data_IF_697555297824
#
_entry.id   IF_697555297824
#
_cell.length_a   1.000
_cell.length_b   1.000
_cell.length_c   1.000
_cell.angle_alpha   90.00
_cell.angle_beta   90.00
_cell.angle_gamma   90.00
#
_symmetry.space_group_name_H-M   'P 1'
#
loop_
_entity.id
_entity.type
_entity.pdbx_description
1 polymer ?
#
# COMPACT_ATOMS: atom_id res chain seq x y z
N UNK A 1 4.66 -13.01 55.03
CA UNK A 1 2.94 -13.02 55.47
C UNK A 1 2.59 -11.52 55.23
N UNK A 2 2.98 -10.37 56.27
CA UNK A 2 2.02 -8.99 55.76
C UNK A 2 1.69 -8.49 54.35
N UNK A 3 2.81 -8.84 53.80
CA UNK A 3 2.60 -8.43 51.81
C UNK A 3 1.38 -9.18 51.32
N UNK A 4 1.37 -10.91 51.62
CA UNK A 4 0.82 -11.74 50.77
C UNK A 4 -0.40 -11.33 51.30
N UNK A 5 -1.01 -10.79 52.69
CA UNK A 5 -2.28 -10.64 53.44
C UNK A 5 -2.82 -9.28 52.44
N UNK A 6 -1.55 -8.20 52.03
CA UNK A 6 -2.36 -6.96 51.48
C UNK A 6 -2.58 -7.25 50.03
N UNK A 7 -1.42 -7.97 49.66
CA UNK A 7 -2.26 -8.17 47.98
C UNK A 7 -3.18 -9.15 48.35
N UNK A 8 -3.94 -10.01 49.03
CA UNK A 8 -4.84 -11.14 48.73
C UNK A 8 -5.95 -9.83 49.26
N UNK A 9 -6.14 -9.41 49.99
CA UNK A 9 -7.00 -8.24 50.10
C UNK A 9 -7.33 -7.17 49.11
N UNK A 10 -6.25 -6.58 48.67
CA UNK A 10 -6.04 -5.71 47.41
C UNK A 10 -7.18 -6.23 45.96
N UNK A 11 -6.27 -7.58 45.87
CA UNK A 11 -7.24 -8.65 44.99
C UNK A 11 -8.78 -9.27 44.84
N UNK A 12 -8.60 -9.23 46.56
CA UNK A 12 -10.53 -9.54 47.26
C UNK A 12 -11.47 -8.54 46.94
N UNK A 13 -10.74 -7.32 46.76
CA UNK A 13 -11.68 -6.03 46.70
C UNK A 13 -11.34 -5.38 45.89
N UNK A 14 -11.21 -6.07 44.05
CA UNK A 14 -10.78 -5.19 42.98
C UNK A 14 -12.40 -5.46 42.42
N UNK A 15 -13.29 -4.54 42.28
CA UNK A 15 -14.69 -5.10 41.49
C UNK A 15 -14.20 -4.90 40.31
N UNK A 16 -14.43 -6.18 39.65
CA UNK A 16 -14.50 -6.49 38.32
C UNK A 16 -15.53 -5.85 37.40
N UNK A 17 -15.50 -5.25 36.58
CA UNK A 17 -17.45 -4.31 35.78
C UNK A 17 -17.22 -5.39 34.63
N UNK A 18 -18.33 -5.65 34.52
CA UNK A 18 -18.42 -6.39 33.28
C UNK A 18 -19.64 -5.95 32.52
N UNK A 19 -19.05 -5.70 31.05
CA UNK A 19 -20.23 -4.77 30.12
C UNK A 19 -20.23 -6.77 29.34
N UNK A 20 -21.77 -6.63 29.27
CA UNK A 20 -22.04 -8.21 29.22
C UNK A 20 -23.03 -7.26 27.65
N UNK A 21 -22.38 -7.54 25.83
CA UNK A 21 -23.08 -7.13 25.09
C UNK A 21 -23.80 -8.43 24.36
N UNK A 22 -25.12 -8.30 23.52
CA UNK A 22 -25.97 -9.24 23.48
C UNK A 22 -25.33 -10.04 22.01
N UNK A 23 -25.48 -11.02 21.53
CA UNK A 23 -24.99 -11.59 20.37
C UNK A 23 -25.40 -10.86 19.12
N UNK A 24 -26.37 -10.38 18.96
CA UNK A 24 -27.34 -9.41 17.97
C UNK A 24 -26.27 -8.28 18.13
N UNK A 25 -25.81 -7.70 18.88
CA UNK A 25 -24.88 -6.17 19.32
C UNK A 25 -23.76 -5.60 19.20
N UNK A 26 -23.25 -7.32 18.08
CA UNK A 26 -21.50 -7.43 17.83
C UNK A 26 -20.85 -5.90 17.74
N UNK A 27 -21.72 -4.84 17.04
CA UNK A 27 -20.51 -3.56 16.29
C UNK A 27 -20.80 -2.51 17.71
N UNK A 28 -21.50 -3.10 18.14
CA UNK A 28 -21.75 -2.01 19.44
C UNK A 28 -20.41 -2.46 20.87
N UNK A 29 -20.60 -3.86 20.56
CA UNK A 29 -19.13 -4.51 21.34
C UNK A 29 -18.09 -3.70 21.63
N UNK A 30 -17.87 -3.59 20.05
CA UNK A 30 -16.48 -3.28 19.29
C UNK A 30 -16.39 -1.42 19.67
N UNK A 31 -17.60 -0.82 19.51
CA UNK A 31 -18.00 0.44 19.95
C UNK A 31 -17.59 0.67 21.49
N UNK A 32 -18.04 -0.05 22.57
CA UNK A 32 -17.77 0.09 24.27
C UNK A 32 -16.19 -0.86 23.88
N UNK A 33 -15.88 -1.45 23.54
CA UNK A 33 -14.62 -1.67 23.54
C UNK A 33 -13.56 -0.16 23.24
N UNK A 34 -13.90 0.17 22.37
CA UNK A 34 -12.99 1.40 21.75
C UNK A 34 -13.43 2.65 23.04
N UNK A 35 -14.36 2.68 23.50
CA UNK A 35 -14.67 3.54 24.70
C UNK A 35 -14.39 3.81 25.41
N UNK A 36 -14.01 2.28 26.12
CA UNK A 36 -13.58 2.00 27.45
C UNK A 36 -11.90 1.85 27.08
N UNK A 37 -11.63 1.95 26.46
CA UNK A 37 -10.06 2.01 26.05
C UNK A 37 -9.46 3.06 25.64
N UNK A 38 -10.62 4.52 26.23
CA UNK A 38 -9.47 5.95 26.22
C UNK A 38 -8.71 6.47 27.07
N UNK A 39 -8.64 5.30 28.09
CA UNK A 39 -7.67 5.59 29.32
C UNK A 39 -6.46 5.07 28.72
N UNK A 40 -6.17 3.72 27.91
CA UNK A 40 -5.67 2.74 27.75
C UNK A 40 -4.99 2.85 26.04
N UNK A 41 -3.97 2.12 25.67
CA UNK A 41 -3.45 1.83 24.23
C UNK A 41 -4.68 1.70 23.16
N UNK A 42 -5.22 2.91 22.13
CA UNK A 42 -6.22 2.47 21.50
C UNK A 42 -5.53 1.74 20.68
N UNK A 43 -6.69 0.81 19.98
CA UNK A 43 -6.43 -0.21 18.87
C UNK A 43 -6.34 0.34 17.97
N UNK A 44 -5.95 0.39 16.79
CA UNK A 44 -5.37 0.45 15.40
C UNK A 44 -6.78 0.04 14.85
N UNK A 45 -7.36 0.68 13.52
CA UNK A 45 -8.11 0.71 12.41
C UNK A 45 -8.01 -1.26 11.88
N UNK A 46 -6.55 -1.73 11.95
CA UNK A 46 -6.36 -3.26 10.93
C UNK A 46 -6.20 -4.03 12.41
N UNK A 47 -6.33 -3.48 13.49
CA UNK A 47 -6.54 -4.44 14.73
C UNK A 47 -8.04 -4.77 15.16
N UNK A 48 -8.57 -3.87 14.74
CA UNK A 48 -10.31 -4.19 14.56
C UNK A 48 -10.90 -5.12 13.65
N UNK A 49 -9.83 -4.84 12.69
CA UNK A 49 -10.58 -5.22 11.48
C UNK A 49 -10.07 -7.01 11.41
N UNK A 50 -8.92 -6.88 11.68
CA UNK A 50 -8.17 -8.67 12.18
C UNK A 50 -9.30 -9.49 13.30
N UNK A 51 -9.69 -8.71 14.67
CA UNK A 51 -11.05 -8.26 15.50
C UNK A 51 -12.52 -9.25 14.52
N UNK A 52 -12.67 -8.88 13.69
CA UNK A 52 -13.92 -8.62 12.61
C UNK A 52 -13.61 -9.86 11.90
N UNK A 53 -12.67 -9.75 11.17
CA UNK A 53 -12.57 -11.44 10.32
C UNK A 53 -12.30 -12.41 11.47
N UNK A 54 -11.91 -12.39 12.77
CA UNK A 54 -12.04 -13.55 13.65
C UNK A 54 -13.36 -14.39 13.40
N UNK A 55 -14.22 -13.52 13.83
CA UNK A 55 -15.88 -14.06 13.48
C UNK A 55 -16.02 -15.12 12.89
N UNK A 56 -15.46 -15.35 11.70
CA UNK A 56 -15.34 -16.46 10.64
C UNK A 56 -14.19 -17.55 10.81
N UNK A 57 -14.58 -18.94 10.52
CA UNK A 57 -12.78 -19.94 10.58
C UNK A 57 -12.83 -19.54 9.24
N UNK A 58 -11.72 -19.14 8.97
CA UNK A 58 -10.76 -19.49 7.94
C UNK A 58 -10.59 -20.65 7.54
N UNK A 59 -10.12 -21.10 5.90
CA UNK A 59 -9.95 -22.42 5.46
C UNK A 59 -9.33 -23.04 6.26
N UNK A 60 -7.93 -22.48 7.03
CA UNK A 60 -6.63 -22.73 6.89
C UNK A 60 -6.63 -22.85 9.04
N UNK A 61 -7.80 -22.93 9.60
CA UNK A 61 -7.74 -22.34 10.91
C UNK A 61 -7.19 -21.48 11.29
N UNK A 62 -5.93 -20.46 10.40
CA UNK A 62 -5.33 -19.34 10.92
C UNK A 62 -6.39 -18.14 10.49
N UNK A 63 -5.82 -17.56 11.69
CA UNK A 63 -6.13 -15.77 11.27
C UNK A 63 -5.65 -14.95 10.68
N UNK A 64 -6.09 -13.90 9.97
CA UNK A 64 -6.48 -13.28 8.88
C UNK A 64 -4.87 -12.12 9.06
N UNK A 65 -4.35 -12.03 10.01
CA UNK A 65 -2.86 -11.67 10.25
C UNK A 65 -2.18 -12.92 9.44
N UNK A 66 -1.91 -13.81 10.47
CA UNK A 66 -1.30 -14.98 9.79
C UNK A 66 -1.35 -15.06 8.24
N UNK A 67 -2.41 -14.76 7.42
CA UNK A 67 -2.95 -15.78 6.08
C UNK A 67 -2.13 -14.65 5.29
N UNK A 68 -2.20 -13.10 5.72
CA UNK A 68 -1.20 -11.76 5.39
C UNK A 68 -0.15 -12.12 5.53
N UNK A 69 0.24 -12.54 6.50
CA UNK A 69 2.30 -12.97 6.51
C UNK A 69 1.99 -13.97 5.60
N UNK A 70 2.06 -15.39 5.24
CA UNK A 70 2.10 -16.05 4.54
C UNK A 70 2.06 -15.71 3.14
N UNK A 71 1.08 -14.51 2.96
CA UNK A 71 0.90 -14.42 1.08
C UNK A 71 2.09 -13.74 1.07
N UNK A 72 2.28 -12.94 2.05
CA UNK A 72 3.92 -11.61 1.85
C UNK A 72 5.06 -13.02 1.99
N UNK A 73 5.18 -13.93 2.43
CA UNK A 73 6.35 -14.56 2.60
C UNK A 73 6.59 -16.05 1.42
N UNK A 74 5.37 -16.06 0.75
CA UNK A 74 5.11 -17.04 0.09
C UNK A 74 5.94 -16.35 -1.51
N UNK A 75 6.83 -17.20 -1.84
CA UNK A 75 7.56 -16.88 -3.43
C UNK A 75 6.47 -16.84 -4.64
N UNK A 76 6.72 -16.09 -5.28
CA UNK A 76 5.59 -15.78 -6.44
C UNK A 76 5.76 -15.76 -7.70
N UNK A 77 5.47 -15.93 -8.62
CA UNK A 77 5.74 -16.03 -10.22
C UNK A 77 5.21 -14.47 -10.70
N UNK A 78 6.22 -13.41 -10.85
CA UNK A 78 5.46 -12.34 -11.75
C UNK A 78 5.82 -12.19 -13.17
N UNK A 79 4.85 -11.42 -14.25
CA UNK A 79 5.20 -11.42 -15.51
C UNK A 79 5.73 -10.63 -15.94
N UNK A 80 7.33 -11.17 -16.95
CA UNK A 80 7.95 -10.96 -17.67
C UNK A 80 7.73 -9.62 -18.23
N UNK A 81 5.99 -9.35 -18.46
CA UNK A 81 5.42 -8.08 -19.38
C UNK A 81 5.59 -7.15 -18.58
N UNK A 82 5.57 -7.52 -17.53
CA UNK A 82 5.83 -5.82 -16.47
C UNK A 82 7.10 -5.38 -16.21
N UNK A 83 7.91 -6.05 -16.35
CA UNK A 83 9.51 -5.87 -16.53
C UNK A 83 9.70 -5.06 -18.02
N UNK A 84 10.63 -3.26 -17.49
CA UNK A 84 10.92 -2.82 -18.68
C UNK A 84 11.83 -3.14 -19.46
N UNK A 85 12.04 -2.93 -21.19
CA UNK A 85 12.86 -3.44 -21.95
C UNK A 85 14.35 -2.85 -21.28
N UNK A 86 14.58 -1.83 -20.28
CA UNK A 86 15.58 -1.49 -19.62
C UNK A 86 16.40 -2.56 -18.32
N UNK A 87 15.13 -3.42 -17.86
CA UNK A 87 15.69 -4.44 -17.05
C UNK A 87 15.45 -5.45 -17.40
N UNK A 88 15.40 -5.84 -18.80
CA UNK A 88 14.70 -7.33 -19.06
C UNK A 88 16.60 -7.95 -19.03
N UNK A 89 17.64 -7.55 -19.38
CA UNK A 89 18.77 -7.64 -19.29
C UNK A 89 19.03 -8.23 -17.80
N UNK A 90 18.67 -8.04 -16.66
CA UNK A 90 19.35 -8.44 -15.59
C UNK A 90 17.84 -9.12 -14.44
N UNK A 91 16.72 -9.23 -15.63
CA UNK A 91 15.38 -9.90 -15.07
C UNK A 91 15.95 -10.91 -14.25
N UNK A 92 16.40 -12.02 -14.93
CA UNK A 92 17.02 -13.45 -14.28
C UNK A 92 17.61 -13.16 -13.14
N UNK A 93 19.08 -12.59 -13.05
CA UNK A 93 19.62 -11.84 -11.55
C UNK A 93 18.65 -11.66 -10.70
N UNK A 94 17.45 -10.20 -11.08
CA UNK A 94 16.85 -10.23 -9.79
C UNK A 94 15.55 -10.92 -9.50
N UNK A 95 14.83 -11.76 -10.59
CA UNK A 95 13.76 -13.33 -9.75
C UNK A 95 15.11 -14.09 -9.16
N UNK A 96 16.12 -14.25 -9.44
CA UNK A 96 16.89 -15.59 -8.82
C UNK A 96 17.11 -14.74 -7.53
N UNK A 97 17.02 -13.77 -6.85
CA UNK A 97 17.36 -12.90 -6.00
C UNK A 97 15.98 -13.06 -4.59
N UNK A 98 14.65 -12.54 -5.63
CA UNK A 98 13.30 -12.83 -5.63
C UNK A 98 12.66 -14.06 -5.21
N UNK A 99 13.80 -15.13 -5.64
CA UNK A 99 13.11 -16.01 -6.27
C UNK A 99 12.14 -16.91 -4.82
N UNK A 100 13.39 -16.85 -3.30
CA UNK A 100 12.58 -16.97 -2.25
C UNK A 100 11.16 -16.41 -1.60
N UNK A 101 11.35 -15.22 -1.89
CA UNK A 101 10.18 -14.14 -1.25
C UNK A 101 9.30 -13.46 -2.55
N UNK A 102 8.52 -13.03 -1.98
CA UNK A 102 7.67 -12.26 -2.55
C UNK A 102 8.10 -10.81 -2.84
N UNK A 103 7.19 -10.13 -3.55
CA UNK A 103 8.11 -8.22 -4.17
C UNK A 103 7.45 -7.77 -2.93
N UNK A 104 6.49 -7.96 -2.01
CA UNK A 104 6.22 -7.32 -0.59
C UNK A 104 6.69 -7.27 0.46
N UNK A 105 7.74 -8.85 0.24
CA UNK A 105 8.54 -8.84 1.50
C UNK A 105 9.83 -8.83 1.49
N UNK A 106 10.44 -8.14 -0.05
CA UNK A 106 11.41 -7.88 -0.20
C UNK A 106 11.43 -6.18 -0.06
N UNK A 107 10.40 -5.69 -0.24
CA UNK A 107 10.32 -4.22 0.27
C UNK A 107 10.16 -3.93 1.91
N UNK A 108 10.42 -5.20 2.38
CA UNK A 108 10.04 -4.97 4.00
C UNK A 108 8.39 -4.70 4.93
N UNK A 109 7.23 -5.39 3.97
CA UNK A 109 6.16 -4.95 4.54
C UNK A 109 5.86 -5.83 5.48
N UNK A 110 6.78 -7.02 6.16
CA UNK A 110 6.69 -7.31 7.26
C UNK A 110 8.24 -7.66 8.14
N UNK A 111 8.10 -6.97 9.03
CA UNK A 111 9.15 -7.37 10.43
C UNK A 111 9.47 -8.78 10.38
N UNK A 112 10.25 -9.76 10.50
CA UNK A 112 10.07 -11.21 11.27
C UNK A 112 10.36 -11.13 12.28
N UNK A 113 11.49 -10.37 13.05
CA UNK A 113 12.26 -10.32 14.37
C UNK A 113 11.51 -9.44 14.98
N UNK A 114 10.53 -8.41 14.60
CA UNK A 114 9.20 -8.37 15.43
C UNK A 114 7.58 -9.13 15.52
N UNK A 115 7.82 -9.98 14.42
CA UNK A 115 6.65 -10.53 14.16
C UNK A 115 5.72 -9.48 13.70
N UNK A 116 5.53 -8.27 13.02
CA UNK A 116 4.82 -7.25 12.82
C UNK A 116 4.74 -7.07 11.56
N UNK A 117 3.60 -6.26 10.77
CA UNK A 117 3.59 -5.93 9.75
C UNK A 117 3.94 -4.83 9.66
N UNK A 118 4.95 -3.98 8.76
CA UNK A 118 4.53 -2.39 8.39
C UNK A 118 3.64 -2.12 8.40
N UNK A 119 3.47 -0.44 9.23
CA UNK A 119 2.22 0.22 9.43
C UNK A 119 1.75 1.10 8.48
N UNK A 120 2.83 1.18 7.14
CA UNK A 120 2.67 1.28 5.53
C UNK A 120 1.65 0.26 5.00
N UNK A 121 2.23 -0.63 5.53
CA UNK A 121 1.69 -1.91 4.64
C UNK A 121 0.22 -1.71 5.17
N UNK A 122 -0.04 -1.65 6.40
CA UNK A 122 -1.49 -1.81 7.05
C UNK A 122 -2.09 -0.71 6.60
N UNK A 123 -2.10 0.38 6.45
CA UNK A 123 -3.11 1.18 5.98
C UNK A 123 -3.03 0.97 4.69
N UNK A 124 -1.96 0.59 3.57
CA UNK A 124 -2.39 0.75 2.42
C UNK A 124 -3.31 -1.05 2.11
N UNK A 125 -3.09 -2.09 3.10
CA UNK A 125 -3.76 -2.96 2.85
C UNK A 125 -5.87 -2.90 3.53
N UNK A 126 -5.81 -1.60 4.43
CA UNK A 126 -7.46 -1.73 4.50
C UNK A 126 -7.60 -0.49 3.28
N UNK A 127 -6.83 0.11 2.75
CA UNK A 127 -7.54 1.04 1.82
C UNK A 127 -7.96 0.09 0.87
N UNK A 128 -6.84 -0.44 0.06
CA UNK A 128 -7.08 -1.52 -0.78
C UNK A 128 -8.21 -2.53 -0.87
N UNK A 129 -8.38 -2.81 0.62
CA UNK A 129 -9.63 -3.60 0.76
C UNK A 129 -10.88 -3.13 0.54
N UNK A 130 -10.74 -2.28 1.35
CA UNK A 130 -11.81 -1.32 0.91
C UNK A 130 -12.44 -0.89 0.09
N UNK A 131 -11.43 -0.54 -1.24
CA UNK A 131 -11.79 -0.16 -2.20
C UNK A 131 -12.48 -1.61 -3.15
N UNK A 132 -11.70 -2.56 -3.49
CA UNK A 132 -12.40 -3.88 -3.48
C UNK A 132 -13.71 -4.23 -3.42
N UNK A 133 -14.39 -4.09 -1.75
CA UNK A 133 -15.35 -4.48 -1.15
C UNK A 133 -16.13 -3.51 -2.24
N UNK A 134 -16.21 -1.87 -1.77
CA UNK A 134 -17.22 -1.22 -2.26
C UNK A 134 -17.16 -0.97 -3.62
N UNK A 135 -16.29 -1.05 -4.09
CA UNK A 135 -16.30 -1.06 -6.04
C UNK A 135 -15.71 -2.52 -6.60
N UNK A 136 -16.01 -3.15 -6.53
CA UNK A 136 -16.08 -4.47 -7.17
C UNK A 136 -16.05 -4.52 -8.80
N UNK A 137 -17.44 -3.66 -9.39
CA UNK A 137 -17.21 -3.54 -10.85
C UNK A 137 -16.72 -2.17 -10.50
N UNK A 138 -15.98 -1.62 -10.59
CA UNK A 138 -15.44 0.15 -11.77
C UNK A 138 -16.21 0.41 -12.81
N UNK A 139 -16.90 -0.48 -13.90
CA UNK A 139 -18.00 -0.13 -14.77
C UNK A 139 -19.06 0.32 -14.31
N UNK A 140 -19.65 0.09 -13.58
CA UNK A 140 -20.61 0.85 -12.99
C UNK A 140 -20.75 1.33 -11.54
N UNK A 141 -19.39 1.42 -10.79
CA UNK A 141 -19.47 2.32 -9.72
C UNK A 141 -17.96 3.32 -9.94
N UNK A 142 -18.34 4.52 -9.76
CA UNK A 142 -17.45 5.29 -9.24
C UNK A 142 -16.42 4.86 -7.79
N UNK A 143 -15.23 5.41 -8.18
CA UNK A 143 -14.72 5.32 -6.67
C UNK A 143 -14.75 6.75 -5.94
N UNK A 144 -15.14 6.68 -4.95
CA UNK A 144 -15.46 8.07 -3.96
C UNK A 144 -14.46 7.77 -2.48
N UNK A 145 -14.25 9.03 -1.84
CA UNK A 145 -13.81 9.49 -1.01
C UNK A 145 -13.91 8.62 0.47
N UNK A 146 -15.21 8.91 0.48
CA UNK A 146 -15.62 7.96 1.76
C UNK A 146 -14.78 6.66 1.94
N UNK A 147 -14.74 5.72 0.81
CA UNK A 147 -14.37 4.42 1.18
C UNK A 147 -13.26 4.06 1.67
N UNK A 148 -12.07 5.30 1.55
CA UNK A 148 -11.12 5.35 2.18
C UNK A 148 -10.71 5.65 3.64
N UNK A 149 -11.75 6.47 4.23
CA UNK A 149 -12.19 6.73 5.53
C UNK A 149 -12.50 5.57 6.33
N UNK A 150 -11.91 5.74 7.84
CA UNK A 150 -11.95 4.86 8.43
C UNK A 150 -12.99 3.99 9.44
N UNK A 151 -14.38 5.04 8.99
CA UNK A 151 -15.57 4.13 9.11
C UNK A 151 -16.22 3.74 8.24
N UNK A 152 -16.07 3.83 7.41
CA UNK A 152 -16.48 2.85 5.94
C UNK A 152 -15.72 1.66 5.92
N UNK A 153 -14.58 1.73 6.26
CA UNK A 153 -13.53 0.35 6.31
C UNK A 153 -13.90 -0.38 7.91
N UNK A 154 -14.14 0.47 8.65
CA UNK A 154 -14.94 -0.38 10.18
C UNK A 154 -16.26 -1.07 9.85
N UNK A 155 -17.03 -0.33 8.68
CA UNK A 155 -18.19 -1.15 8.37
C UNK A 155 -18.39 -2.18 7.59
N UNK A 156 -17.00 -2.52 7.03
CA UNK A 156 -17.14 -3.82 6.11
C UNK A 156 -17.63 -5.13 7.29
N UNK A 157 -18.13 -5.63 6.54
CA UNK A 157 -18.71 -7.28 7.13
C UNK A 157 -17.23 -8.38 7.20
N UNK A 158 -17.66 -9.14 8.06
CA UNK A 158 -16.64 -10.37 8.11
C UNK A 158 -16.31 -10.88 6.97
N UNK A 159 -17.45 -11.15 6.66
CA UNK A 159 -17.57 -12.11 5.14
C UNK A 159 -16.78 -11.24 4.24
N UNK A 160 -17.23 -9.57 3.61
CA UNK A 160 -16.39 -8.59 2.60
C UNK A 160 -14.86 -9.03 2.84
N UNK A 161 -14.51 -8.96 4.30
CA UNK A 161 -13.25 -8.56 4.54
C UNK A 161 -12.63 -10.70 4.26
N UNK A 162 -12.80 -11.39 4.46
CA UNK A 162 -12.88 -12.90 4.30
C UNK A 162 -12.61 -13.16 2.81
N UNK A 163 -13.16 -12.68 2.22
CA UNK A 163 -13.55 -13.29 1.01
C UNK A 163 -12.94 -12.35 -0.19
N UNK A 164 -12.01 -11.06 0.39
CA UNK A 164 -11.61 -9.84 -0.52
C UNK A 164 -9.93 -10.13 0.07
N UNK A 165 -9.23 -10.32 1.13
CA UNK A 165 -8.28 -10.10 1.73
C UNK A 165 -6.71 -10.78 0.71
N UNK A 166 -6.90 -11.74 0.15
CA UNK A 166 -6.37 -12.07 -0.86
C UNK A 166 -6.26 -11.60 -1.98
N UNK A 167 -7.12 -11.03 -2.70
CA UNK A 167 -7.16 -10.08 -3.62
C UNK A 167 -6.55 -8.45 -3.53
N UNK A 168 -7.05 -7.96 -2.47
CA UNK A 168 -6.34 -7.20 -1.43
C UNK A 168 -4.58 -7.30 -1.54
N UNK A 169 -3.90 -8.40 -0.99
CA UNK A 169 -2.62 -9.13 -0.94
C UNK A 169 -2.01 -9.16 -2.40
N UNK A 170 -2.57 -9.93 -2.85
CA UNK A 170 -2.39 -9.81 -4.30
C UNK A 170 -2.22 -8.86 -5.26
N UNK A 171 -3.34 -7.71 -4.38
CA UNK A 171 -2.35 -6.06 -5.62
C UNK A 171 -1.50 -5.57 -5.30
N UNK A 172 -1.28 -5.41 -3.87
CA UNK A 172 -0.25 -4.60 -3.48
C UNK A 172 1.12 -5.61 -3.55
N UNK A 173 1.05 -6.86 -3.41
CA UNK A 173 1.95 -7.58 -3.86
C UNK A 173 2.67 -6.92 -5.41
N UNK A 174 1.85 -7.51 -6.42
CA UNK A 174 1.68 -6.64 -7.45
C UNK A 174 2.35 -5.44 -7.38
N UNK A 175 1.81 -4.51 -7.08
CA UNK A 175 2.47 -2.97 -7.08
C UNK A 175 4.19 -2.77 -6.18
N UNK A 176 4.06 -3.83 -5.09
CA UNK A 176 5.51 -3.52 -5.09
C UNK A 176 6.30 -4.22 -5.93
N UNK A 177 6.21 -5.28 -6.79
CA UNK A 177 6.72 -5.83 -8.26
C UNK A 177 7.43 -4.61 -9.20
N UNK A 178 5.81 -3.97 -9.16
CA UNK A 178 5.93 -2.60 -9.95
C UNK A 178 6.70 -1.66 -9.77
N UNK A 179 6.89 -1.41 -8.59
CA UNK A 179 7.60 -0.45 -7.81
C UNK A 179 9.03 -0.66 -7.95
N UNK A 180 9.22 -1.79 -7.52
CA UNK A 180 10.66 -2.28 -7.72
C UNK A 180 11.64 -2.51 -9.32
N UNK A 181 10.57 -2.60 -10.08
CA UNK A 181 11.28 -3.16 -11.68
C UNK A 181 11.16 -1.49 -12.53
N UNK A 182 9.92 -0.97 -11.98
CA UNK A 182 9.93 0.26 -12.75
C UNK A 182 9.89 1.48 -12.17
N UNK A 183 10.11 2.15 -10.76
CA UNK A 183 10.25 3.06 -10.32
C UNK A 183 11.45 2.94 -9.12
N UNK A 184 12.31 1.85 -9.23
CA UNK A 184 13.46 2.06 -8.75
C UNK A 184 13.47 2.04 -6.74
N UNK A 185 12.32 1.64 -6.26
CA UNK A 185 12.14 1.51 -5.04
C UNK A 185 12.46 0.26 -4.40
N UNK A 186 13.13 0.13 -2.96
CA UNK A 186 13.77 -0.73 -2.65
C UNK A 186 13.39 -1.47 -1.24
N UNK A 187 12.85 0.03 -0.61
CA UNK A 187 12.15 -0.23 0.83
C UNK A 187 11.01 0.36 0.51
N UNK A 188 9.66 -0.65 1.73
CA UNK A 188 8.35 0.60 1.59
C UNK A 188 8.24 1.76 2.33
N UNK A 189 9.39 2.35 3.07
CA UNK A 189 10.13 3.28 3.68
C UNK A 189 10.63 4.59 2.82
N UNK A 190 10.53 4.06 1.48
CA UNK A 190 11.36 4.93 0.27
C UNK A 190 10.22 5.54 -0.51
N UNK A 191 8.74 4.95 -0.55
CA UNK A 191 7.91 5.50 -0.93
C UNK A 191 7.37 6.86 -0.44
N UNK A 192 7.53 8.06 -1.40
CA UNK A 192 7.16 9.63 -0.54
C UNK A 192 5.92 9.78 0.05
N UNK A 193 5.00 8.82 -1.00
CA UNK A 193 3.30 8.78 -0.78
C UNK A 193 2.54 7.37 -0.82
N UNK A 194 2.65 7.12 0.42
CA UNK A 194 1.40 6.14 0.79
C UNK A 194 0.34 5.58 0.10
N UNK A 195 -0.64 6.75 0.03
CA UNK A 195 -1.91 6.27 -1.27
C UNK A 195 -1.42 6.13 -2.55
N UNK A 196 -0.22 6.32 -3.17
CA UNK A 196 0.11 5.90 -4.57
C UNK A 196 0.18 4.42 -4.47
N UNK A 197 0.70 3.66 -3.58
CA UNK A 197 0.20 2.49 -3.65
C UNK A 197 -0.99 1.80 -3.32
N UNK A 198 -2.03 2.85 -2.80
CA UNK A 198 -3.34 2.07 -2.50
C UNK A 198 -4.10 2.52 -4.16
N UNK A 199 -3.69 2.98 -4.88
CA UNK A 199 -3.75 3.20 -6.57
C UNK A 199 -3.62 1.54 -7.22
N UNK A 200 -2.24 1.70 -6.70
CA UNK A 200 -1.39 0.58 -7.49
C UNK A 200 -2.31 -0.66 -7.33
N UNK A 201 -2.36 -1.11 -5.79
CA UNK A 201 -2.44 -1.95 -5.25
C UNK A 201 -4.49 -2.67 -5.76
N UNK A 202 -5.33 -1.26 -5.59
CA UNK A 202 -6.45 -1.91 -6.35
C UNK A 202 -6.53 -1.96 -7.50
N UNK A 203 -5.49 -1.34 -8.48
CA UNK A 203 -5.69 -1.28 -10.00
C UNK A 203 -5.35 -2.65 -10.38
N UNK A 204 -4.29 -2.78 -10.43
CA UNK A 204 -3.02 -4.34 -10.21
C UNK A 204 -3.77 -5.58 -9.47
N UNK A 205 -4.51 -5.24 -8.72
CA UNK A 205 -5.79 -6.57 -7.73
C UNK A 205 -6.34 -7.36 -8.91
N UNK A 206 -6.88 -6.69 -10.21
CA UNK A 206 -7.09 -7.20 -11.48
C UNK A 206 -6.61 -7.71 -12.28
N UNK A 207 -6.42 -8.97 -12.54
CA UNK A 207 -5.71 -9.72 -13.69
C UNK A 207 -5.73 -9.23 -14.80
N UNK A 208 -6.56 -9.14 -15.99
CA UNK A 208 -6.57 -8.17 -17.02
C UNK A 208 -5.80 -6.88 -16.72
N UNK A 209 -5.92 -6.25 -15.90
CA UNK A 209 -5.30 -4.72 -15.69
C UNK A 209 -3.78 -5.27 -15.78
N UNK A 210 -3.27 -6.13 -15.15
CA UNK A 210 -2.28 -6.50 -14.57
C UNK A 210 -1.24 -7.16 -15.66
N UNK A 211 -2.04 -7.65 -16.49
CA UNK A 211 -1.48 -8.29 -17.50
C UNK A 211 -1.60 -7.57 -19.07
N UNK A 212 -2.29 -6.39 -19.27
CA UNK A 212 -1.92 -5.59 -20.09
C UNK A 212 -1.13 -4.45 -19.78
N UNK A 213 -0.06 -4.77 -21.01
CA UNK A 213 1.43 -3.75 -21.10
C UNK A 213 0.87 -2.15 -21.15
N UNK A 214 0.04 -1.69 -21.96
CA UNK A 214 -0.67 -0.47 -22.09
C UNK A 214 -1.34 -0.04 -20.84
N UNK A 215 -1.79 -0.98 -19.80
CA UNK A 215 -2.15 -0.16 -18.02
C UNK A 215 -1.39 0.59 -17.28
N UNK A 216 0.12 -0.59 -17.65
CA UNK A 216 0.89 -0.62 -17.01
C UNK A 216 2.12 0.67 -17.46
N UNK A 217 2.19 0.64 -18.37
CA UNK A 217 3.00 2.06 -19.26
C UNK A 217 2.13 3.28 -18.47
N UNK A 218 0.89 3.45 -18.49
CA UNK A 218 -0.36 4.23 -17.86
C UNK A 218 0.26 4.90 -16.75
N UNK A 219 0.51 3.43 -15.76
CA UNK A 219 0.65 3.84 -14.05
C UNK A 219 2.10 4.11 -14.31
N UNK A 220 3.05 3.69 -14.96
CA UNK A 220 4.51 4.15 -14.82
C UNK A 220 4.30 5.60 -15.11
N UNK A 221 3.82 6.27 -16.69
CA UNK A 221 3.43 7.13 -16.60
C UNK A 221 2.78 8.64 -15.34
N UNK A 222 2.06 7.82 -14.89
CA UNK A 222 1.77 8.60 -13.71
C UNK A 222 2.22 8.57 -12.60
N UNK A 223 2.44 7.61 -12.37
CA UNK A 223 3.60 7.47 -11.03
C UNK A 223 4.85 8.96 -11.05
N UNK A 224 5.13 8.86 -11.78
CA UNK A 224 6.69 9.72 -12.28
C UNK A 224 5.76 11.21 -12.36
N UNK A 225 5.05 11.58 -13.29
CA UNK A 225 4.23 12.66 -13.31
C UNK A 225 3.71 13.13 -12.14
N UNK A 226 2.86 12.18 -11.31
CA UNK A 226 2.72 12.54 -10.11
C UNK A 226 3.19 13.00 -9.08
N UNK A 227 4.66 12.40 -8.81
CA UNK A 227 5.76 12.92 -8.42
C UNK A 227 6.68 14.15 -8.63
N UNK A 228 6.57 14.21 -9.56
CA UNK A 228 7.44 15.46 -10.58
C UNK A 228 6.73 16.92 -10.22
N UNK A 229 5.33 16.52 -10.36
CA UNK A 229 4.32 17.61 -10.77
C UNK A 229 3.82 18.22 -9.00
N UNK A 230 4.99 16.87 -8.19
CA UNK A 230 3.69 17.16 -6.47
C UNK A 230 2.40 17.34 -6.26
N UNK A 231 1.68 16.75 -7.10
CA UNK A 231 1.01 16.16 -6.61
C UNK A 231 0.32 15.88 -5.74
N UNK A 232 0.69 15.08 -4.92
CA UNK A 232 0.49 14.32 -3.34
C UNK A 232 0.74 15.44 -2.61
N UNK A 233 1.73 16.37 -2.37
CA UNK A 233 2.24 17.32 -1.70
C UNK A 233 1.04 17.96 -0.62
N UNK A 234 -0.40 18.16 -1.06
CA UNK A 234 -1.41 18.70 -0.46
C UNK A 234 -2.84 17.85 -0.91
N UNK A 235 -3.62 17.55 -0.14
CA UNK A 235 -4.80 16.83 -0.64
C UNK A 235 -4.94 15.90 -1.05
N UNK A 236 -4.22 14.77 0.01
CA UNK A 236 -3.50 13.50 -0.97
C UNK A 236 -4.51 12.94 -0.97
N UNK A 237 -5.70 12.31 -0.17
CA UNK A 237 -7.01 11.72 -0.41
C UNK A 237 -7.79 11.95 -1.23
N UNK A 238 -7.95 12.89 -1.50
CA UNK A 238 -8.73 13.77 -3.03
C UNK A 238 -8.08 13.38 -4.13
N UNK A 239 -6.78 14.13 -4.12
CA UNK A 239 -6.02 13.47 -5.43
C UNK A 239 -5.74 12.37 -5.95
N UNK A 240 -5.37 11.09 -4.70
CA UNK A 240 -5.58 9.60 -5.05
C UNK A 240 -6.91 9.25 -5.73
N UNK A 241 -7.84 9.23 -4.78
CA UNK A 241 -8.76 9.17 -5.65
C UNK A 241 -9.38 9.36 -6.85
N UNK A 242 -9.46 10.71 -7.52
CA UNK A 242 -9.87 11.35 -8.70
C UNK A 242 -8.83 10.41 -9.59
N UNK A 243 -7.62 10.21 -9.23
CA UNK A 243 -6.56 9.83 -9.97
C UNK A 243 -6.76 8.35 -10.51
N UNK A 244 -7.25 7.57 -9.45
CA UNK A 244 -8.02 6.13 -9.46
C UNK A 244 -8.85 6.31 -10.56
N UNK A 245 -10.18 7.32 -10.22
CA UNK A 245 -11.11 7.21 -11.04
C UNK A 245 -10.83 7.71 -13.29
N UNK A 246 -9.52 8.52 -12.81
CA UNK A 246 -8.88 9.02 -14.08
C UNK A 246 -8.37 8.08 -14.98
N UNK A 247 -7.18 6.95 -14.48
CA UNK A 247 -7.05 5.70 -14.48
C UNK A 247 -8.30 5.01 -15.36
N UNK A 248 -9.31 4.63 -14.19
CA UNK A 248 -10.41 3.66 -14.75
C UNK A 248 -11.03 4.37 -15.96
N UNK A 249 -11.15 5.54 -16.27
CA UNK A 249 -12.04 6.35 -17.29
C UNK A 249 -11.08 5.81 -18.58
N UNK A 250 -9.50 6.21 -18.42
CA UNK A 250 -8.48 5.53 -19.55
C UNK A 250 -8.93 4.12 -19.92
N UNK A 251 -8.80 3.24 -18.99
CA UNK A 251 -8.88 1.97 -19.19
C UNK A 251 -10.54 1.43 -19.58
N UNK A 252 -11.29 2.24 -19.79
CA UNK A 252 -13.11 1.98 -20.27
C UNK A 252 -12.80 2.87 -21.43
N UNK A 253 -12.20 3.55 -22.04
CA UNK A 253 -11.96 4.87 -23.30
C UNK A 253 -10.40 4.78 -23.82
N UNK A 254 -9.82 3.91 -23.85
CA UNK A 254 -8.40 4.13 -24.48
C UNK A 254 -7.81 5.47 -25.26
N UNK A 255 -8.98 5.54 -26.02
CA UNK A 255 -8.10 6.65 -26.92
C UNK A 255 -8.39 8.39 -25.65
N UNK A 256 -8.90 8.48 -25.03
CA UNK A 256 -9.23 9.20 -24.09
C UNK A 256 -7.15 9.23 -23.11
N UNK A 257 -6.67 9.63 -23.78
CA UNK A 257 -4.95 10.93 -23.55
C UNK A 257 -4.89 11.87 -23.24
N UNK A 258 -6.27 12.98 -23.16
CA UNK A 258 -5.85 13.89 -22.64
C UNK A 258 -5.18 14.05 -20.79
N UNK A 259 -6.16 13.46 -20.23
CA UNK A 259 -5.58 13.54 -18.67
C UNK A 259 -3.94 13.17 -18.73
N UNK A 260 -3.33 12.38 -19.49
CA UNK A 260 -1.59 12.44 -19.35
C UNK A 260 -1.13 12.95 -19.91
N UNK A 261 -2.06 13.96 -20.66
CA UNK A 261 -0.99 14.99 -21.03
C UNK A 261 -0.86 16.43 -20.19
N UNK A 262 -2.26 16.44 -19.61
CA UNK A 262 -2.20 17.17 -18.36
C UNK A 262 -1.34 17.78 -17.53
N UNK A 263 -1.58 15.73 -17.27
CA UNK A 263 -0.67 15.93 -15.93
C UNK A 263 1.26 16.34 -16.79
N UNK A 264 1.75 15.90 -17.80
CA UNK A 264 2.83 16.07 -18.39
C UNK A 264 2.65 17.50 -18.16
N UNK A 265 2.06 18.65 -18.93
CA UNK A 265 2.07 19.58 -18.60
C UNK A 265 1.93 20.16 -17.26
N UNK A 266 1.61 19.58 -16.32
CA UNK A 266 1.79 20.24 -14.97
C UNK A 266 3.42 20.20 -14.48
N UNK A 267 4.12 18.84 -15.13
CA UNK A 267 5.48 18.72 -14.64
C UNK A 267 6.29 20.17 -15.09
N UNK A 268 5.97 20.03 -16.52
CA UNK A 268 6.35 21.37 -16.93
C UNK A 268 6.48 22.48 -16.11
N UNK A 269 5.37 22.56 -15.51
CA UNK A 269 4.96 24.45 -14.91
C UNK A 269 5.69 24.22 -13.90
N UNK A 270 5.96 23.15 -12.59
CA UNK A 270 6.34 22.80 -11.98
C UNK A 270 7.49 24.22 -12.03
N UNK A 271 7.78 25.41 -10.49
CA UNK A 271 9.13 25.89 -10.34
C UNK A 271 10.39 24.92 -10.14
N UNK A 272 11.36 24.71 -11.23
CA UNK A 272 12.43 23.63 -10.64
C UNK A 272 12.34 22.46 -11.54
N UNK A 273 11.21 22.24 -12.16
CA UNK A 273 11.62 21.08 -13.16
C UNK A 273 11.72 21.59 -14.61
N UNK A 274 11.41 22.79 -14.76
CA UNK A 274 11.38 23.59 -16.03
C UNK A 274 12.52 24.37 -16.66
N UNK A 275 13.42 24.12 -15.28
CA UNK A 275 14.93 24.65 -15.65
C UNK A 275 16.22 23.72 -15.42
N UNK A 276 16.50 23.22 -16.63
CA UNK A 276 17.77 22.26 -16.63
C UNK A 276 19.14 22.36 -15.88
N UNK A 277 19.39 24.01 -15.59
CA UNK A 277 20.29 24.12 -14.86
C UNK A 277 20.22 23.82 -13.62
N UNK A 278 18.85 24.27 -12.81
CA UNK A 278 18.24 23.99 -11.26
C UNK A 278 18.65 22.49 -11.56
N UNK A 279 17.68 21.60 -12.16
CA UNK A 279 17.99 20.07 -12.13
C UNK A 279 19.27 19.42 -12.42
N UNK A 280 20.64 20.17 -12.84
CA UNK A 280 21.79 20.05 -12.90
C UNK A 280 22.54 20.69 -11.32
N UNK A 281 21.84 21.71 -10.58
CA UNK A 281 22.04 21.78 -9.21
C UNK A 281 23.80 22.93 -10.06
N UNK A 282 23.42 23.64 -10.82
CA UNK A 282 24.49 24.40 -11.34
C UNK A 282 24.19 25.79 -10.87
N UNK A 283 22.82 26.32 -10.28
CA UNK A 283 22.61 27.30 -9.89
C UNK A 283 22.92 27.22 -8.32
N UNK A 284 22.61 28.37 -7.69
CA UNK A 284 22.41 28.48 -6.60
C UNK A 284 20.78 27.93 -5.48
N UNK A 285 20.26 27.86 -6.28
CA UNK A 285 18.69 27.23 -6.34
C UNK A 285 18.93 25.95 -6.09
N UNK A 286 19.05 25.17 -4.82
CA UNK A 286 18.93 23.22 -4.62
C UNK A 286 17.59 23.29 -4.55
N UNK A 287 17.53 22.19 -5.96
CA UNK A 287 15.59 21.85 -5.78
C UNK A 287 15.29 21.00 -4.36
N UNK A 288 14.10 21.45 -4.29
CA UNK A 288 13.74 20.39 -2.84
C UNK A 288 13.81 19.51 -2.81
N UNK A 289 14.07 18.73 -1.31
CA UNK A 289 14.55 17.49 -0.87
C UNK A 289 13.97 16.16 -1.55
N UNK A 290 12.43 16.22 -1.65
CA UNK A 290 11.85 15.33 -2.42
C UNK A 290 12.10 15.22 -3.97
N UNK A 291 12.43 16.82 -4.30
CA UNK A 291 12.68 16.32 -6.22
C UNK A 291 14.37 15.60 -6.27
N UNK A 292 15.12 15.99 -5.26
CA UNK A 292 16.21 15.42 -5.56
C UNK A 292 16.31 13.81 -5.11
N UNK A 293 15.74 13.56 -4.15
CA UNK A 293 15.11 11.48 -3.63
C UNK A 293 14.08 11.65 -4.99
N UNK A 294 13.97 12.31 -5.54
CA UNK A 294 12.96 11.62 -6.71
C UNK A 294 13.84 11.50 -8.48
N UNK A 295 14.75 12.84 -8.55
CA UNK A 295 15.25 12.25 -9.44
C UNK A 295 16.00 11.08 -8.78
N UNK A 296 16.94 10.98 -7.55
CA UNK A 296 17.98 9.81 -7.88
C UNK A 296 17.36 8.63 -7.89
N UNK A 297 15.68 8.51 -7.16
CA UNK A 297 15.17 7.17 -7.52
C UNK A 297 15.00 7.17 -9.32
N UNK A 298 14.56 7.98 -10.05
CA UNK A 298 14.59 8.09 -11.51
C UNK A 298 15.65 7.36 -11.86
N UNK A 299 16.78 7.96 -11.90
CA UNK A 299 18.49 7.36 -11.97
C UNK A 299 18.66 6.02 -11.98
N UNK A 300 18.46 5.80 -10.28
CA UNK A 300 18.13 4.44 -10.09
C UNK A 300 17.03 3.48 -10.64
N UNK A 301 16.09 3.67 -11.26
CA UNK A 301 15.08 2.79 -11.70
C UNK A 301 15.55 2.49 -13.67
N UNK A 302 16.36 4.00 -14.25
CA UNK A 302 17.06 4.10 -15.21
C UNK A 302 18.39 2.70 -15.58
N UNK A 303 19.05 3.08 -14.03
CA UNK A 303 20.49 2.24 -14.57
C UNK A 303 20.77 1.56 -13.29
N UNK A 304 19.63 0.50 -13.24
CA UNK A 304 19.84 -0.43 -11.66
C UNK A 304 20.85 -1.59 -11.99
N UNK A 305 21.77 -1.17 -12.95
CA UNK A 305 22.62 -2.59 -13.12
C UNK A 305 23.97 -1.78 -12.81
N UNK A 306 24.30 -0.43 -12.90
CA UNK A 306 25.64 -0.10 -13.20
C UNK A 306 26.17 0.08 -11.72
N UNK A 307 25.16 0.35 -10.60
CA UNK A 307 26.05 0.34 -9.25
C UNK A 307 26.08 -1.18 -8.15
N UNK A 308 25.67 -2.02 -9.49
CA UNK A 308 25.87 -3.45 -8.26
C UNK A 308 26.99 -4.32 -9.26
N UNK A 309 27.20 -3.58 -10.55
CA UNK A 309 28.25 -4.17 -11.03
C UNK A 309 29.71 -3.63 -11.52
N UNK A 310 29.92 -2.34 -10.96
CA UNK A 310 31.47 -1.75 -10.30
C UNK A 310 31.57 -2.56 -8.71
N UNK A 311 30.60 -3.02 -8.07
CA UNK A 311 30.80 -3.74 -6.32
C UNK A 311 31.72 -5.20 -6.82
N UNK A 312 31.14 -5.64 -7.85
CA UNK A 312 31.89 -6.92 -8.52
C UNK A 312 33.56 -6.69 -9.31
N UNK A 313 33.78 -5.24 -9.19
CA UNK A 313 34.88 -5.64 -9.87
C UNK A 313 36.23 -4.59 -9.48
N UNK A 314 35.94 -4.84 -8.26
CA UNK A 314 37.11 -4.09 -7.13
C UNK A 314 37.45 -4.76 -6.34
#
# INVERSE_FOLDING_TARGET
>A
DKMKQYLTCCISNLDLHQIVVSKSDRNRAIDIYENLNIGGISLSTFELVLAKAAKKKLASNKNLFDLIVDDIQRTKKYDEKIVPDRMKKYYKCFIDTIGMYSASDRLGCFDEKKNQLNKKYTDIFLNVLSLICYVPDYQKNRVELSYIKRDKILSLTSDEICNNYGKACKGIDRACFFLQVRCGIRKIQEINYNLMLVLLGYILSNDSFYENENIINILEAWYWCSIFSGRYDKDQSENIIEDINHVLSIIKNPEDKNWIQDMKKNVFHMQGFSDKETLLMKTSVIPKAVVRKTLCQFYLAETYTDLRSEEHTS
#
